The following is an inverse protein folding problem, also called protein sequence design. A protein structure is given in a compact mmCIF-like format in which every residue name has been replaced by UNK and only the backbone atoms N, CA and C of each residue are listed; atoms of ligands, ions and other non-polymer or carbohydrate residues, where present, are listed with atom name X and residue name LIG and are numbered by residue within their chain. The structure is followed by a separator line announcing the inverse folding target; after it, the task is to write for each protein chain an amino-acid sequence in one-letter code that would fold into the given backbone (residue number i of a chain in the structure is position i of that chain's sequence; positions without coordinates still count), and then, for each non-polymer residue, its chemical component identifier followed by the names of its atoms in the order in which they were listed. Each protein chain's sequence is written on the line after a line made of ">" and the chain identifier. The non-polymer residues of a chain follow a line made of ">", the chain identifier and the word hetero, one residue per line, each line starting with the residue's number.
data_IF_256690522037
#
_entry.id   IF_256690522037
#
_cell.length_a   1.000
_cell.length_b   1.000
_cell.length_c   1.000
_cell.angle_alpha   90.00
_cell.angle_beta   90.00
_cell.angle_gamma   90.00
#
_symmetry.space_group_name_H-M   'P 1'
#
loop_
_entity.id
_entity.type
_entity.pdbx_description
1 polymer ?
#
# COMPACT_ATOMS: atom_id res chain seq x y z
N UNK A 1 -10.68 -39.79 -8.40
CA UNK A 1 -11.42 -38.28 -7.33
C UNK A 1 -11.01 -38.47 -6.19
N UNK A 2 -10.64 -39.60 -5.24
CA UNK A 2 -10.58 -39.54 -4.06
C UNK A 2 -9.11 -39.02 -3.08
N UNK A 3 -7.96 -39.39 -4.07
CA UNK A 3 -6.77 -39.34 -3.07
C UNK A 3 -5.97 -37.31 -3.01
N UNK A 4 -7.12 -37.02 -3.92
CA UNK A 4 -6.05 -35.36 -3.60
C UNK A 4 -7.02 -34.43 -3.12
N UNK A 5 -8.32 -34.93 -2.67
CA UNK A 5 -8.74 -34.68 -1.66
C UNK A 5 -8.26 -34.69 -0.15
N UNK A 6 -7.88 -35.98 0.08
CA UNK A 6 -7.56 -36.09 1.58
C UNK A 6 -6.48 -35.60 2.47
N UNK A 7 -5.28 -35.68 0.84
CA UNK A 7 -4.14 -35.02 0.76
C UNK A 7 -4.36 -33.87 1.57
N UNK A 8 -4.98 -32.74 1.09
CA UNK A 8 -5.73 -30.95 1.28
C UNK A 8 -6.12 -31.10 2.95
N UNK A 9 -6.87 -32.11 3.62
CA UNK A 9 -6.97 -32.15 4.77
C UNK A 9 -6.16 -31.76 6.08
N UNK A 10 -4.80 -32.83 5.52
CA UNK A 10 -3.73 -33.10 6.85
C UNK A 10 -2.83 -32.02 6.45
N UNK A 11 -2.88 -30.90 5.67
CA UNK A 11 -1.85 -29.97 5.36
C UNK A 11 -2.11 -28.49 5.99
N UNK A 12 -0.79 -28.26 6.98
CA UNK A 12 -0.42 -27.09 7.72
C UNK A 12 0.28 -26.07 6.71
N UNK A 13 -0.33 -24.96 6.74
CA UNK A 13 0.48 -23.77 6.04
C UNK A 13 0.70 -23.00 7.17
N UNK A 14 1.96 -22.61 6.97
CA UNK A 14 2.64 -21.40 7.69
C UNK A 14 2.60 -20.24 6.76
N UNK A 15 1.89 -19.31 7.15
CA UNK A 15 1.55 -18.23 6.62
C UNK A 15 2.47 -17.00 7.82
N UNK A 16 3.42 -16.11 6.77
CA UNK A 16 4.07 -15.66 7.23
C UNK A 16 3.29 -13.95 7.44
N UNK A 17 3.87 -13.03 8.06
CA UNK A 17 3.40 -12.03 8.43
C UNK A 17 4.03 -10.77 9.95
N UNK A 18 4.16 -9.96 9.39
CA UNK A 18 4.67 -9.12 10.37
C UNK A 18 3.98 -9.21 11.82
N UNK A 19 4.46 -7.94 12.64
CA UNK A 19 4.30 -8.64 13.96
C UNK A 19 3.45 -7.22 14.55
N UNK A 20 2.87 -6.55 13.49
CA UNK A 20 1.73 -5.73 13.83
C UNK A 20 0.33 -6.10 14.19
N UNK A 21 -0.48 -5.41 14.79
CA UNK A 21 -1.95 -5.65 15.19
C UNK A 21 -2.59 -5.46 13.85
N UNK A 22 -2.34 -4.84 12.72
CA UNK A 22 -2.84 -4.87 11.66
C UNK A 22 -2.14 -5.77 11.33
N UNK A 23 -1.14 -6.24 10.34
CA UNK A 23 -0.58 -7.02 10.09
C UNK A 23 -1.13 -8.53 10.20
N UNK A 24 -1.28 -8.64 11.73
CA UNK A 24 -1.71 -10.07 12.27
C UNK A 24 -3.80 -9.88 12.15
N UNK A 25 -4.35 -9.11 12.24
CA UNK A 25 -5.63 -8.63 11.77
C UNK A 25 -6.05 -9.36 10.32
N UNK A 26 -4.93 -8.96 9.30
CA UNK A 26 -5.15 -9.38 8.06
C UNK A 26 -4.69 -10.74 7.92
N UNK A 27 -3.52 -11.62 8.50
CA UNK A 27 -3.08 -12.96 8.36
C UNK A 27 -4.33 -13.67 9.17
N UNK A 28 -4.94 -13.28 10.12
CA UNK A 28 -5.94 -13.60 10.47
C UNK A 28 -7.53 -14.05 9.99
N UNK A 29 -7.52 -12.67 8.96
CA UNK A 29 -8.84 -13.10 8.17
C UNK A 29 -8.32 -14.15 6.77
N UNK A 30 -7.13 -13.85 5.86
CA UNK A 30 -6.92 -14.38 5.26
C UNK A 30 -6.49 -16.20 5.39
N UNK A 31 -6.38 -16.33 6.94
CA UNK A 31 -5.93 -17.66 7.27
C UNK A 31 -7.96 -18.06 7.21
N UNK A 32 -8.54 -17.77 7.76
CA UNK A 32 -9.76 -18.04 7.84
C UNK A 32 -10.57 -18.24 6.26
N UNK A 33 -10.05 -17.30 5.74
CA UNK A 33 -10.63 -17.77 4.15
C UNK A 33 -9.93 -19.09 3.50
N UNK A 34 -8.35 -19.13 3.39
CA UNK A 34 -8.34 -20.38 3.51
C UNK A 34 -8.83 -21.46 4.49
N UNK A 35 -8.77 -21.43 5.14
CA UNK A 35 -9.78 -22.34 6.06
C UNK A 35 -11.37 -22.99 5.30
N UNK A 36 -11.57 -22.23 5.37
CA UNK A 36 -13.18 -22.15 4.63
C UNK A 36 -13.33 -22.64 3.07
N UNK A 37 -12.36 -21.99 2.45
CA UNK A 37 -12.05 -22.65 1.14
C UNK A 37 -11.57 -24.15 0.43
N UNK A 38 -10.33 -24.63 1.29
CA UNK A 38 -9.89 -25.41 1.35
C UNK A 38 -9.46 -26.55 2.24
N UNK A 39 -10.13 -26.16 3.47
CA UNK A 39 -10.57 -27.06 4.42
C UNK A 39 -9.05 -27.03 5.29
N UNK A 40 -8.00 -26.45 4.98
CA UNK A 40 -6.36 -26.54 5.04
C UNK A 40 -6.26 -25.91 6.69
N UNK A 41 -5.23 -26.44 7.39
CA UNK A 41 -4.80 -26.05 8.42
C UNK A 41 -3.95 -24.46 8.75
N UNK A 42 -3.80 -23.25 8.96
CA UNK A 42 -3.27 -22.80 9.20
C UNK A 42 -2.33 -21.69 10.39
N UNK A 43 -1.08 -22.11 9.90
CA UNK A 43 -0.51 -21.58 11.38
C UNK A 43 0.06 -20.18 10.54
N UNK A 44 -0.44 -18.92 11.91
CA UNK A 44 0.71 -17.77 11.45
C UNK A 44 1.69 -17.55 12.45
N UNK A 45 2.65 -17.44 11.60
CA UNK A 45 4.54 -17.10 11.36
C UNK A 45 4.56 -16.00 11.62
N UNK A 46 4.64 -15.34 12.68
CA UNK A 46 5.15 -13.40 13.03
C UNK A 46 6.66 -13.56 12.58
N UNK A 47 6.90 -12.66 11.81
CA UNK A 47 8.41 -12.65 11.16
C UNK A 47 8.68 -10.99 11.73
N UNK A 48 9.99 -10.87 12.53
CA UNK A 48 10.10 -9.32 12.94
C UNK A 48 10.93 -8.65 11.43
N UNK A 49 10.63 -7.66 11.21
CA UNK A 49 10.95 -7.04 10.33
C UNK A 49 12.18 -5.59 10.64
N UNK A 50 13.24 -5.48 9.87
CA UNK A 50 13.82 -4.09 10.10
C UNK A 50 13.10 -2.66 10.11
N UNK A 51 12.15 -3.07 9.44
CA UNK A 51 11.27 -1.41 9.62
C UNK A 51 10.10 -1.25 10.91
N UNK A 52 9.83 -2.45 11.79
CA UNK A 52 9.67 -2.76 12.54
C UNK A 52 10.36 -2.32 13.98
N UNK A 53 11.69 -2.53 13.84
CA UNK A 53 12.44 -2.11 14.50
C UNK A 53 13.06 -0.76 14.74
N UNK A 54 13.64 -0.22 13.63
CA UNK A 54 13.89 1.31 13.34
C UNK A 54 12.82 2.00 13.34
N UNK A 55 12.16 2.92 14.59
CA UNK A 55 11.39 3.70 14.53
C UNK A 55 11.53 5.43 14.48
N UNK A 56 13.29 5.55 15.07
CA UNK A 56 13.61 6.82 15.20
C UNK A 56 13.75 7.42 14.36
N UNK A 57 14.57 7.17 12.86
CA UNK A 57 15.03 7.87 12.03
C UNK A 57 14.16 7.55 10.68
N UNK A 58 14.24 8.94 9.87
CA UNK A 58 13.23 8.38 8.91
C UNK A 58 13.33 7.87 7.82
N UNK A 59 12.62 7.28 6.97
CA UNK A 59 12.79 6.38 5.68
C UNK A 59 13.35 6.30 5.00
N UNK A 60 13.50 7.29 4.24
CA UNK A 60 14.79 7.93 3.62
C UNK A 60 16.62 7.42 4.34
N UNK A 61 16.89 7.98 5.05
CA UNK A 61 17.72 7.81 5.27
C UNK A 61 18.21 5.96 6.14
N UNK A 62 17.15 5.49 5.86
CA UNK A 62 17.26 3.74 6.12
C UNK A 62 17.50 3.06 4.77
N UNK A 63 17.10 3.47 3.41
CA UNK A 63 17.16 3.15 2.84
C UNK A 63 15.49 2.26 2.21
N UNK A 64 14.84 2.44 1.38
CA UNK A 64 13.64 2.29 1.68
C UNK A 64 13.18 0.58 1.33
N UNK A 65 14.25 0.32 0.46
CA UNK A 65 14.06 -1.43 -0.34
C UNK A 65 14.04 -2.40 0.51
N UNK A 66 12.93 -3.14 0.40
CA UNK A 66 12.53 -3.94 1.33
C UNK A 66 12.38 -4.26 2.60
N UNK A 67 12.40 -2.88 3.37
CA UNK A 67 12.40 -2.78 4.66
C UNK A 67 11.59 -3.21 5.80
N UNK A 68 10.22 -3.87 4.77
CA UNK A 68 9.42 -4.41 5.76
C UNK A 68 8.86 -5.66 4.79
N UNK A 69 10.14 -6.13 4.07
CA UNK A 69 9.77 -7.31 3.18
C UNK A 69 10.99 -8.51 3.37
N UNK A 70 12.21 -7.97 3.64
CA UNK A 70 13.58 -8.75 3.49
C UNK A 70 13.10 -10.03 4.38
N UNK A 71 12.95 -9.73 5.49
CA UNK A 71 12.63 -10.55 6.35
C UNK A 71 11.70 -12.39 6.37
N UNK A 72 10.65 -12.04 5.47
CA UNK A 72 9.82 -12.42 4.70
C UNK A 72 10.27 -12.85 4.08
N UNK A 73 11.13 -12.99 2.72
CA UNK A 73 11.36 -12.76 1.85
C UNK A 73 12.65 -14.42 2.13
N UNK A 74 13.35 -13.92 3.49
CA UNK A 74 14.06 -14.89 3.96
C UNK A 74 13.97 -15.85 4.42
N UNK A 75 12.48 -15.85 5.22
CA UNK A 75 11.84 -16.86 5.66
C UNK A 75 11.24 -17.47 4.78
N UNK A 76 10.59 -17.61 3.78
CA UNK A 76 10.17 -18.11 2.18
C UNK A 76 11.28 -18.99 1.75
N UNK A 77 12.32 -18.27 1.73
CA UNK A 77 13.70 -19.07 0.92
C UNK A 77 14.29 -19.79 1.58
N UNK A 78 14.19 -20.17 2.92
CA UNK A 78 14.76 -20.70 4.37
C UNK A 78 13.59 -21.75 4.50
N UNK A 79 12.37 -21.70 4.33
CA UNK A 79 11.16 -23.00 4.16
C UNK A 79 10.89 -22.64 5.88
N UNK A 80 10.95 -21.88 6.76
CA UNK A 80 10.24 -21.36 7.63
C UNK A 80 9.13 -20.90 7.54
N UNK A 81 8.24 -20.12 6.19
CA UNK A 81 7.27 -20.13 6.33
C UNK A 81 7.35 -20.61 4.66
N UNK A 82 5.16 -20.81 4.10
CA UNK A 82 4.81 -21.51 3.08
C UNK A 82 4.45 -20.48 2.49
N UNK A 83 4.13 -19.31 3.13
CA UNK A 83 3.33 -18.27 2.19
C UNK A 83 3.54 -16.69 3.20
N UNK A 84 4.40 -15.88 2.01
CA UNK A 84 4.01 -14.70 2.63
C UNK A 84 2.99 -13.76 2.70
N UNK A 85 2.82 -12.94 3.78
CA UNK A 85 1.31 -11.87 3.46
C UNK A 85 1.92 -10.79 3.33
N UNK A 86 1.72 -9.33 2.30
CA UNK A 86 2.33 -8.25 2.31
C UNK A 86 1.52 -7.75 2.24
N UNK A 87 1.47 -6.36 2.59
CA UNK A 87 0.83 -4.70 1.96
C UNK A 87 1.19 -5.09 0.26
N UNK A 88 0.72 -4.75 -0.87
CA UNK A 88 1.36 -4.75 -2.02
C UNK A 88 2.43 -3.40 -2.00
N UNK A 89 2.05 -2.18 -1.54
CA UNK A 89 2.78 -0.96 -1.56
C UNK A 89 3.44 -0.78 -0.71
N UNK A 90 4.19 -1.65 0.17
CA UNK A 90 5.06 -1.73 0.78
C UNK A 90 6.24 -2.99 0.16
N UNK A 91 5.97 -3.22 -1.14
CA UNK A 91 7.00 -4.33 -1.52
C UNK A 91 7.59 -3.53 -2.35
N UNK A 92 9.12 -3.70 -2.43
CA UNK A 92 9.88 -3.18 -3.79
C UNK A 92 9.24 -3.58 -5.49
N UNK A 93 9.35 -2.64 -6.14
CA UNK A 93 8.99 -3.28 -7.61
C UNK A 93 10.09 -3.97 -7.92
N UNK A 94 11.63 -4.12 -7.61
CA UNK A 94 12.07 -5.29 -8.37
C UNK A 94 11.91 -6.46 -7.54
N UNK A 95 12.02 -7.22 -8.59
CA UNK A 95 11.47 -9.04 -8.18
C UNK A 95 13.10 -9.17 -7.21
N UNK A 96 12.49 -10.13 -6.11
CA UNK A 96 13.41 -11.07 -5.55
C UNK A 96 13.69 -12.63 -6.53
N UNK A 97 14.60 -12.99 -6.41
CA UNK A 97 15.00 -14.22 -7.29
C UNK A 97 14.36 -15.17 -6.52
N UNK A 98 14.01 -16.91 -7.21
CA UNK A 98 12.81 -17.60 -6.79
C UNK A 98 12.01 -17.43 -6.19
N UNK A 99 11.79 -16.31 -5.55
CA UNK A 99 10.18 -15.56 -4.92
C UNK A 99 9.52 -15.07 -6.75
N UNK A 100 7.85 -15.52 -5.63
CA UNK A 100 6.83 -14.63 -6.61
C UNK A 100 5.25 -14.59 -6.31
N UNK A 101 4.48 -13.66 -6.59
CA UNK A 101 3.20 -13.25 -6.35
C UNK A 101 2.01 -14.36 -6.47
N UNK A 102 1.75 -15.40 -6.05
CA UNK A 102 0.97 -16.02 -6.26
C UNK A 102 -0.92 -15.81 -6.49
N UNK A 103 -0.64 -14.49 -5.35
CA UNK A 103 -2.55 -14.16 -5.57
C UNK A 103 -2.37 -12.18 -5.45
N UNK A 104 -3.26 -11.90 -5.93
CA UNK A 104 -3.83 -10.94 -5.55
C UNK A 104 -4.93 -10.49 -4.88
N UNK A 105 -4.74 -10.58 -3.15
CA UNK A 105 -6.32 -10.49 -2.87
C UNK A 105 -7.49 -9.26 -3.39
N UNK A 106 -8.64 -9.55 -3.24
CA UNK A 106 -9.78 -7.81 -3.71
C UNK A 106 -9.10 -7.36 -3.05
N UNK A 107 -9.09 -5.70 -4.03
CA UNK A 107 -8.72 -4.36 -3.26
C UNK A 107 -9.80 -4.04 -2.23
N UNK A 108 -9.30 -3.38 -1.35
CA UNK A 108 -9.78 -2.83 -0.16
C UNK A 108 -9.47 -1.12 -0.90
N UNK A 109 -10.56 -0.14 -0.46
CA UNK A 109 -10.61 1.25 -1.00
C UNK A 109 -8.91 1.90 -0.76
N UNK A 110 -8.97 2.26 -1.95
CA UNK A 110 -7.51 2.90 -2.32
C UNK A 110 -7.33 4.17 -1.80
N UNK A 111 -8.62 5.22 -1.34
CA UNK A 111 -8.22 6.11 -0.88
C UNK A 111 -7.21 6.84 0.38
N UNK A 112 -6.93 7.70 0.65
CA UNK A 112 -6.47 8.39 1.77
C UNK A 112 -7.28 8.85 2.85
N UNK A 113 -6.87 9.57 3.84
CA UNK A 113 -8.19 9.62 4.55
C UNK A 113 -7.50 10.80 5.95
N UNK A 114 -7.95 11.99 6.36
CA UNK A 114 -7.59 12.66 7.28
C UNK A 114 -8.34 12.01 8.33
N UNK A 115 -7.37 11.97 9.72
CA UNK A 115 -8.46 11.57 10.65
C UNK A 115 -7.86 12.60 11.89
N UNK A 116 -8.71 12.99 12.54
CA UNK A 116 -9.04 14.11 13.84
C UNK A 116 -9.58 13.28 15.07
N UNK A 117 -9.47 13.78 15.62
CA UNK A 117 -9.68 13.47 17.43
C UNK A 117 -11.28 14.01 17.10
N UNK A 118 -12.07 13.03 18.08
CA UNK A 118 -13.81 13.12 17.81
C UNK A 118 -13.90 14.34 18.71
N UNK A 119 -15.09 15.12 18.13
CA UNK A 119 -15.53 16.56 18.45
C UNK A 119 -14.49 17.49 18.23
N UNK A 120 -13.56 17.52 16.73
CA UNK A 120 -13.35 18.60 15.77
C UNK A 120 -14.69 18.93 15.17
N UNK A 121 -14.06 20.50 15.23
CA UNK A 121 -15.23 21.30 14.88
C UNK A 121 -15.18 21.69 13.66
N UNK A 122 -14.14 22.11 13.54
CA UNK A 122 -13.49 22.96 12.75
C UNK A 122 -13.56 22.42 11.00
N UNK A 123 -12.72 23.34 9.72
CA UNK A 123 -13.14 22.89 8.54
C UNK A 123 -12.59 21.86 8.39
N UNK A 124 -12.60 20.40 7.89
CA UNK A 124 -12.37 19.24 7.41
C UNK A 124 -11.67 19.08 5.57
N UNK A 125 -11.90 19.74 4.84
CA UNK A 125 -10.63 19.93 3.95
C UNK A 125 -9.98 20.50 4.13
N UNK A 126 -8.74 20.30 3.36
CA UNK A 126 -7.40 20.31 3.52
C UNK A 126 -6.79 22.36 3.53
N UNK A 127 -7.99 22.45 2.61
CA UNK A 127 -7.96 23.49 1.61
C UNK A 127 -7.98 25.05 2.90
N UNK A 128 -9.19 24.36 3.82
CA UNK A 128 -9.86 25.34 4.69
C UNK A 128 -9.53 25.15 5.92
N UNK A 129 -8.18 24.16 6.26
CA UNK A 129 -7.34 24.03 7.62
C UNK A 129 -7.04 25.15 7.94
N UNK A 130 -6.50 26.04 9.04
CA UNK A 130 -5.69 27.77 9.47
C UNK A 130 -4.39 27.11 9.31
N UNK A 131 -3.62 28.02 9.43
CA UNK A 131 -2.18 27.95 9.12
C UNK A 131 -1.75 27.81 9.95
N UNK A 132 -0.52 26.74 10.01
CA UNK A 132 0.04 25.89 11.51
C UNK A 132 -0.22 25.09 11.41
N UNK A 133 -1.53 24.47 11.01
CA UNK A 133 -2.40 23.37 11.52
C UNK A 133 -1.19 22.07 11.37
N UNK A 134 -1.31 21.18 11.99
CA UNK A 134 -0.39 20.25 12.21
C UNK A 134 -0.61 18.63 11.56
N UNK A 135 -0.23 18.18 10.27
CA UNK A 135 -1.29 17.03 10.03
C UNK A 135 0.36 16.07 9.70
N UNK A 136 0.26 15.02 10.62
CA UNK A 136 1.09 13.66 10.86
C UNK A 136 1.11 13.08 9.75
N UNK A 137 2.50 12.81 9.26
CA UNK A 137 2.65 11.53 7.83
C UNK A 137 3.72 11.01 7.70
N UNK A 138 3.95 10.36 7.39
CA UNK A 138 6.03 9.72 6.62
C UNK A 138 5.82 9.99 5.63
N UNK A 139 4.90 9.97 4.69
CA UNK A 139 4.57 9.54 3.24
C UNK A 139 5.02 10.79 2.13
N UNK A 140 6.10 11.00 1.58
CA UNK A 140 6.64 12.08 1.21
C UNK A 140 5.63 12.42 -0.06
N UNK A 141 4.56 11.74 -1.10
CA UNK A 141 3.47 11.53 -1.40
C UNK A 141 2.58 12.31 -1.00
N UNK A 142 2.23 11.79 0.34
CA UNK A 142 1.17 13.03 1.09
C UNK A 142 1.57 14.18 1.58
N UNK A 143 2.57 14.60 1.60
CA UNK A 143 3.28 15.32 2.39
C UNK A 143 3.15 16.52 1.21
N UNK A 144 3.47 16.16 -0.33
CA UNK A 144 3.65 17.15 -1.52
C UNK A 144 1.81 17.33 -1.91
N UNK A 145 1.30 16.45 -1.69
CA UNK A 145 -0.36 16.56 -2.06
C UNK A 145 -0.92 17.47 -1.14
N UNK A 146 -0.72 17.40 0.01
CA UNK A 146 -1.26 18.35 1.44
C UNK A 146 -0.48 19.83 1.33
N UNK A 147 0.37 19.92 0.69
CA UNK A 147 1.27 21.12 0.16
C UNK A 147 0.87 21.84 -0.67
N UNK A 148 0.52 21.28 -1.62
CA UNK A 148 -0.23 21.65 -2.90
C UNK A 148 -1.68 22.17 -2.56
N UNK A 149 -2.15 21.39 -1.86
CA UNK A 149 -3.44 21.81 -1.29
C UNK A 149 -3.87 23.26 -0.39
N UNK A 150 -2.90 23.11 0.41
CA UNK A 150 -2.61 24.16 1.62
C UNK A 150 -1.52 24.10 1.99
N UNK A 151 -0.75 25.03 1.34
CA UNK A 151 0.71 25.67 1.69
C UNK A 151 0.47 26.07 3.00
N UNK A 152 0.13 26.56 4.02
CA UNK A 152 -0.18 26.87 4.89
C UNK A 152 -0.13 26.06 6.08
N UNK A 153 -0.08 24.98 5.96
CA UNK A 153 -0.22 24.29 6.94
C UNK A 153 1.26 23.36 7.32
N UNK A 154 1.39 22.86 8.57
CA UNK A 154 2.36 22.23 8.95
C UNK A 154 2.43 20.82 8.82
N UNK A 155 3.28 19.74 7.85
CA UNK A 155 3.24 18.50 7.81
C UNK A 155 4.48 18.35 8.31
N UNK A 156 4.06 17.28 9.48
CA UNK A 156 5.21 16.71 10.76
C UNK A 156 5.46 15.27 10.02
N UNK A 157 6.30 14.80 10.30
CA UNK A 157 6.90 13.16 10.56
C UNK A 157 6.13 12.20 11.25
N UNK A 158 5.54 11.70 10.74
CA UNK A 158 4.45 10.68 12.23
C UNK A 158 4.88 9.35 12.02
N UNK A 159 5.87 8.60 12.30
CA UNK A 159 6.41 7.27 12.35
C UNK A 159 5.72 6.24 13.18
N UNK A 160 5.80 5.17 13.22
CA UNK A 160 5.15 3.88 14.55
C UNK A 160 4.54 3.26 13.28
N UNK A 161 3.78 2.14 14.07
CA UNK A 161 2.74 1.39 13.50
C UNK A 161 1.57 2.16 13.52
N UNK A 162 0.18 1.79 13.36
CA UNK A 162 -1.12 2.48 13.07
C UNK A 162 -1.67 2.87 14.48
N UNK A 163 -1.59 1.89 15.57
CA UNK A 163 -1.77 2.54 17.08
C UNK A 163 -1.09 3.35 17.97
N UNK A 164 0.31 3.36 17.51
CA UNK A 164 1.11 4.34 17.79
C UNK A 164 1.09 6.08 17.17
N UNK A 165 0.66 5.78 15.96
CA UNK A 165 0.23 7.37 15.21
C UNK A 165 -1.21 8.02 16.06
N UNK A 166 -2.13 6.97 15.87
CA UNK A 166 -3.38 7.17 16.74
C UNK A 166 -3.19 7.67 18.28
N UNK A 167 -2.16 7.57 18.50
CA UNK A 167 -1.64 7.80 20.14
C UNK A 167 -1.20 9.09 19.98
N UNK A 168 0.23 9.01 18.62
CA UNK A 168 0.02 11.00 18.64
C UNK A 168 -0.83 11.99 18.43
N UNK A 169 -1.89 11.26 17.84
CA UNK A 169 -2.91 12.38 17.42
C UNK A 169 -3.51 12.19 18.80
N UNK A 170 -3.92 11.53 19.63
CA UNK A 170 -4.99 11.76 20.79
C UNK A 170 -4.44 12.14 21.96
N UNK A 171 -2.65 12.49 22.21
CA UNK A 171 -1.69 13.19 22.44
C UNK A 171 -1.34 14.36 22.06
N UNK A 172 -1.97 14.61 21.24
CA UNK A 172 -1.94 16.36 20.85
C UNK A 172 -0.50 16.36 20.30
N UNK A 173 0.43 15.30 19.71
CA UNK A 173 1.72 15.78 19.09
C UNK A 173 1.01 16.62 17.89
N UNK A 174 -0.02 15.78 17.08
CA UNK A 174 -0.56 16.67 15.58
C UNK A 174 -1.81 16.91 15.65
N UNK A 175 -2.62 17.84 15.07
CA UNK A 175 -3.57 17.83 15.03
C UNK A 175 -4.76 16.99 13.87
N UNK A 176 -4.13 16.19 13.03
CA UNK A 176 -4.56 15.40 12.18
C UNK A 176 -3.67 14.58 11.59
N UNK A 177 -3.75 13.38 11.04
CA UNK A 177 -3.14 12.30 10.69
C UNK A 177 -3.87 11.83 9.38
N UNK A 178 -2.63 11.81 8.51
CA UNK A 178 -3.09 11.55 6.81
C UNK A 178 -2.25 10.09 7.13
N UNK A 179 -3.78 9.16 6.59
CA UNK A 179 -3.40 7.53 6.76
C UNK A 179 -4.31 7.13 5.35
N UNK A 180 -3.78 5.41 4.67
CA UNK A 180 -4.75 4.87 3.94
C UNK A 180 -5.51 4.34 4.54
N UNK A 181 -7.32 4.35 4.13
CA UNK A 181 -8.45 4.49 5.24
C UNK A 181 -8.30 2.98 5.12
N UNK A 182 -8.00 1.66 3.68
CA UNK A 182 -7.88 0.40 3.98
C UNK A 182 -6.94 0.00 5.10
N UNK A 183 -6.27 0.77 6.04
CA UNK A 183 -5.59 0.30 7.17
C UNK A 183 -6.70 0.35 8.63
N UNK A 184 -7.04 1.41 8.50
CA UNK A 184 -8.20 1.67 9.09
C UNK A 184 -9.16 0.99 9.23
N UNK A 185 -10.08 0.45 8.22
CA UNK A 185 -11.07 -0.35 7.82
C UNK A 185 -10.53 -1.82 8.42
N UNK A 186 -9.53 -2.31 7.69
CA UNK A 186 -8.84 -3.48 8.21
C UNK A 186 -8.47 -3.58 10.08
N UNK A 187 -7.76 -2.88 10.79
CA UNK A 187 -7.49 -2.28 11.89
C UNK A 187 -9.36 -2.03 12.84
N UNK A 188 -9.97 -1.84 12.40
CA UNK A 188 -11.54 -1.57 13.07
C UNK A 188 -11.57 -0.08 13.67
N UNK A 189 -10.36 0.57 13.79
CA UNK A 189 -10.38 2.24 13.86
C UNK A 189 -10.94 3.26 13.11
N UNK A 190 -11.90 2.77 11.80
CA UNK A 190 -12.81 3.47 11.58
C UNK A 190 -14.40 3.21 12.78
N UNK A 191 -14.24 2.85 13.77
CA UNK A 191 -15.59 2.34 14.36
C UNK A 191 -14.85 2.83 16.06
N UNK A 192 -13.40 3.59 15.78
CA UNK A 192 -13.11 4.25 17.18
C UNK A 192 -13.92 5.36 17.51
N UNK A 193 -14.20 5.19 19.10
CA UNK A 193 -15.47 6.40 19.17
C UNK A 193 -15.02 7.94 19.27
N UNK A 194 -13.22 7.62 19.36
CA UNK A 194 -12.21 8.68 19.86
C UNK A 194 -12.01 9.40 18.54
N UNK A 195 -12.34 9.12 17.03
CA UNK A 195 -11.72 9.63 15.80
C UNK A 195 -12.92 9.91 15.39
N UNK A 196 -12.36 10.94 14.39
CA UNK A 196 -13.53 11.75 13.35
C UNK A 196 -12.20 11.06 11.93
N UNK A 197 -13.32 10.24 10.77
CA UNK A 197 -12.11 10.04 9.74
C UNK A 197 -12.98 10.62 8.55
N UNK A 198 -12.10 11.36 7.99
CA UNK A 198 -12.84 11.92 6.76
C UNK A 198 -12.30 11.51 5.25
N UNK A 199 -12.60 11.29 4.56
CA UNK A 199 -12.40 10.22 2.81
C UNK A 199 -11.59 11.40 2.16
N UNK A 200 -10.51 11.39 1.81
CA UNK A 200 -9.83 11.88 0.63
C UNK A 200 -10.53 11.33 -0.76
N UNK A 201 -10.74 11.71 -1.70
CA UNK A 201 -11.64 11.82 -2.89
C UNK A 201 -9.91 11.31 -3.48
N UNK A 202 -9.67 9.77 -4.19
CA UNK A 202 -8.72 9.76 -5.11
C UNK A 202 -8.47 10.32 -6.32
N UNK A 203 -9.61 11.05 -6.90
CA UNK A 203 -10.03 11.54 -7.91
C UNK A 203 -9.31 12.99 -7.66
N UNK A 204 -8.77 13.23 -6.55
CA UNK A 204 -7.98 14.63 -6.11
C UNK A 204 -6.57 14.88 -5.27
N UNK A 205 -7.06 13.25 -4.50
CA UNK A 205 -6.13 12.74 -3.73
C UNK A 205 -5.56 11.61 -4.00
N UNK A 206 -4.33 11.54 -4.83
CA UNK A 206 -3.66 10.23 -5.38
C UNK A 206 -3.22 9.33 -4.50
N UNK A 207 -3.87 7.90 -4.22
CA UNK A 207 -3.23 7.72 -3.54
C UNK A 207 -1.59 6.92 -3.65
N UNK A 208 -0.78 5.90 -3.38
CA UNK A 208 0.03 5.08 -3.67
C UNK A 208 0.10 3.69 -4.22
N UNK A 209 1.02 3.27 -5.64
CA UNK A 209 1.07 2.08 -6.55
C UNK A 209 0.55 1.08 -5.13
N UNK A 210 -0.22 0.21 -5.92
CA UNK A 210 -0.65 -0.97 -4.70
C UNK A 210 -1.44 -0.42 -3.55
N UNK A 211 -1.84 0.29 -3.08
CA UNK A 211 -2.84 0.99 -2.10
C UNK A 211 -4.13 0.16 -1.84
N UNK A 212 -4.58 -0.25 -0.87
CA UNK A 212 -5.41 -1.26 -0.43
C UNK A 212 -5.44 -2.71 -0.87
N UNK A 213 -4.02 -3.64 -1.36
CA UNK A 213 -4.03 -4.50 -2.09
C UNK A 213 -3.12 -5.25 -1.20
N UNK A 214 -3.54 -6.46 -0.43
CA UNK A 214 -2.90 -7.59 0.26
C UNK A 214 -2.29 -8.41 -1.20
N UNK A 215 -1.48 -9.28 -0.71
CA UNK A 215 -0.70 -10.05 -1.94
C UNK A 215 -0.16 -11.68 -0.82
N UNK A 216 -0.10 -12.59 -1.48
CA UNK A 216 0.47 -13.96 -1.04
C UNK A 216 1.54 -13.73 -2.03
N UNK A 217 2.73 -13.97 -1.19
CA UNK A 217 3.97 -14.37 -1.97
C UNK A 217 4.44 -15.77 -1.70
N UNK A 218 5.22 -16.55 -3.08
CA UNK A 218 5.38 -18.07 -2.71
C UNK A 218 7.02 -18.36 -3.06
N UNK A 219 7.91 -19.02 -3.04
CA UNK A 219 8.58 -19.67 -3.66
C UNK A 219 8.04 -20.12 -4.72
N UNK A 220 9.09 -19.99 -6.24
CA UNK A 220 8.54 -20.69 -7.92
C UNK A 220 8.31 -21.67 -7.71
N UNK A 221 8.81 -22.64 -6.85
CA UNK A 221 8.83 -24.25 -6.94
C UNK A 221 7.62 -24.60 -5.93
N UNK A 222 6.58 -23.58 -4.96
CA UNK A 222 5.94 -24.16 -4.18
C UNK A 222 4.54 -24.60 -5.13
N UNK A 223 4.38 -25.86 -4.48
CA UNK A 223 3.33 -26.32 -5.33
C UNK A 223 1.91 -25.63 -4.26
N UNK A 224 1.93 -25.10 -3.07
CA UNK A 224 0.76 -24.26 -2.87
C UNK A 224 0.35 -23.01 -3.88
N UNK A 225 1.48 -22.41 -4.47
CA UNK A 225 0.71 -21.85 -5.67
C UNK A 225 -0.47 -21.92 -6.61
N UNK A 226 -0.77 -23.27 -6.54
CA UNK A 226 -2.13 -23.69 -7.74
C UNK A 226 -3.18 -23.13 -6.14
N UNK A 227 -2.96 -23.64 -5.08
CA UNK A 227 -3.85 -23.25 -4.36
C UNK A 227 -3.69 -21.56 -3.67
N UNK A 228 -2.91 -20.75 -3.54
CA UNK A 228 -3.18 -19.11 -3.61
C UNK A 228 -3.41 -18.58 -5.23
N UNK A 229 -3.04 -19.35 -6.07
CA UNK A 229 -4.06 -18.57 -7.08
C UNK A 229 -5.31 -18.49 -7.45
N UNK A 230 -6.31 -19.56 -6.50
CA UNK A 230 -7.52 -19.39 -6.88
C UNK A 230 -8.16 -18.20 -5.67
N UNK A 231 -7.39 -17.52 -4.49
CA UNK A 231 -7.57 -16.26 -4.47
C UNK A 231 -7.08 -15.07 -5.10
N UNK A 232 -6.76 -15.34 -6.14
CA UNK A 232 -6.55 -14.11 -6.59
C UNK A 232 -7.49 -13.53 -7.49
N UNK A 233 -7.52 -11.96 -7.24
CA UNK A 233 -8.88 -11.67 -7.80
C UNK A 233 -8.04 -10.46 -9.21
N UNK A 234 -8.38 -10.72 -10.36
CA UNK A 234 -8.19 -10.54 -11.76
C UNK A 234 -8.14 -8.86 -11.71
N UNK A 235 -8.93 -8.24 -11.45
CA UNK A 235 -8.97 -7.18 -11.55
C UNK A 235 -7.95 -6.43 -11.00
N UNK A 236 -7.95 -6.90 -10.03
CA UNK A 236 -6.77 -6.11 -8.86
C UNK A 236 -5.14 -6.57 -9.58
N UNK A 237 -5.47 -7.81 -9.71
CA UNK A 237 -4.01 -7.97 -10.26
C UNK A 237 -3.68 -6.85 -11.58
N UNK A 238 -4.90 -6.80 -12.39
CA UNK A 238 -4.18 -5.70 -13.65
C UNK A 238 -4.19 -4.32 -13.25
N UNK A 239 -4.95 -3.67 -12.77
CA UNK A 239 -4.48 -2.60 -11.94
C UNK A 239 -3.03 -2.38 -11.39
N UNK A 240 -3.37 -3.43 -10.32
CA UNK A 240 -2.03 -2.83 -9.66
C UNK A 240 -0.90 -3.46 -10.31
N UNK A 241 -0.80 -3.61 -11.41
CA UNK A 241 0.56 -4.48 -11.58
C UNK A 241 0.78 -3.10 -12.92
N UNK A 242 0.38 -2.35 -13.57
CA UNK A 242 0.22 -0.95 -14.07
C UNK A 242 0.23 -0.14 -13.28
N UNK A 243 -0.02 0.55 -12.17
CA UNK A 243 0.32 1.14 -10.85
C UNK A 243 1.74 0.82 -11.01
N UNK A 244 2.24 -0.02 -10.63
CA UNK A 244 3.77 -1.07 -10.36
C UNK A 244 4.87 -0.41 -11.34
N UNK A 245 4.36 -1.10 -12.43
CA UNK A 245 4.88 -1.28 -13.91
C UNK A 245 5.27 0.45 -13.93
N UNK A 246 4.30 1.52 -13.93
CA UNK A 246 4.97 2.86 -13.94
C UNK A 246 5.38 3.38 -12.45
N UNK A 247 5.95 2.87 -11.60
CA UNK A 247 6.52 3.03 -10.22
C UNK A 247 8.17 2.42 -10.25
N UNK A 248 8.16 1.50 -11.32
CA UNK A 248 9.74 0.87 -11.79
C UNK A 248 9.89 1.41 -12.61
N UNK A 249 9.26 2.15 -13.73
CA UNK A 249 10.25 3.18 -14.69
C UNK A 249 10.70 4.33 -14.76
N UNK A 250 9.41 4.72 -13.13
CA UNK A 250 10.24 6.00 -12.79
C UNK A 250 10.96 6.13 -11.57
N UNK A 251 11.69 4.94 -11.82
CA UNK A 251 12.94 4.74 -10.41
C UNK A 251 12.20 5.26 -9.35
N UNK A 252 10.97 5.46 -9.29
CA UNK A 252 10.35 6.06 -7.79
C UNK A 252 10.34 4.96 -6.71
N UNK A 253 10.95 4.74 -6.18
CA UNK A 253 10.77 3.94 -4.36
C UNK A 253 9.72 4.91 -3.82
N UNK A 254 10.16 4.60 -2.46
CA UNK A 254 9.02 5.03 -1.68
C UNK A 254 9.57 6.89 -1.60
N UNK A 255 10.70 7.05 -2.34
CA UNK A 255 11.41 8.65 -2.38
C UNK A 255 10.60 9.38 -2.66
N UNK A 256 9.78 9.03 -3.88
CA UNK A 256 9.17 9.83 -5.40
C UNK A 256 7.94 10.18 -4.65
N UNK A 257 7.67 11.53 -4.66
CA UNK A 257 6.15 12.31 -4.48
C UNK A 257 5.24 11.82 -5.76
N UNK A 258 5.24 11.07 -5.81
CA UNK A 258 4.00 10.13 -6.60
C UNK A 258 2.92 9.50 -6.16
N UNK A 259 1.87 9.64 -6.69
CA UNK A 259 0.40 9.28 -6.79
C UNK A 259 0.13 8.81 -7.85
N UNK A 260 -0.75 7.29 -8.19
CA UNK A 260 -0.96 6.87 -9.07
C UNK A 260 -2.17 5.50 -8.59
N UNK A 261 -3.19 5.42 -9.30
CA UNK A 261 -4.06 5.07 -8.97
C UNK A 261 -4.45 4.07 -10.71
N UNK A 262 -4.96 3.20 -10.72
CA UNK A 262 -5.91 2.69 -11.99
C UNK A 262 -7.49 2.03 -11.79
N UNK A 263 -8.15 1.89 -12.57
CA UNK A 263 -9.38 1.84 -12.94
C UNK A 263 -9.86 0.85 -14.07
N UNK A 264 -10.78 -0.21 -14.01
CA UNK A 264 -10.92 -0.76 -15.12
C UNK A 264 -12.79 0.15 -14.96
N UNK A 265 -13.13 0.81 -16.10
CA UNK A 265 -14.37 0.90 -16.52
C UNK A 265 -15.02 0.90 -17.59
N UNK A 266 -16.45 -0.28 -17.95
CA UNK A 266 -16.90 -0.68 -18.89
C UNK A 266 -15.80 -1.20 -20.23
N UNK A 267 -14.86 -1.85 -19.20
CA UNK A 267 -14.00 -2.75 -20.20
C UNK A 267 -12.65 -2.04 -20.63
N UNK A 268 -12.46 -0.59 -20.01
CA UNK A 268 -11.22 0.20 -20.63
C UNK A 268 -10.81 0.12 -19.22
N UNK A 269 -9.38 -0.29 -19.28
CA UNK A 269 -8.83 0.55 -18.26
C UNK A 269 -8.10 2.08 -18.11
N UNK A 270 -7.98 2.71 -16.89
CA UNK A 270 -7.25 3.78 -16.90
C UNK A 270 -6.92 3.73 -16.12
N UNK A 271 -5.35 4.82 -16.28
CA UNK A 271 -4.11 4.86 -15.18
C UNK A 271 -3.79 6.22 -15.24
N UNK A 272 -4.22 6.44 -13.94
CA UNK A 272 -4.05 8.19 -13.51
C UNK A 272 -2.95 8.25 -12.70
N UNK A 273 -1.89 9.56 -12.73
CA UNK A 273 -0.80 9.60 -12.34
C UNK A 273 -1.03 11.15 -11.63
N UNK A 274 -0.17 11.59 -10.30
CA UNK A 274 0.38 12.68 -10.29
C UNK A 274 1.91 12.54 -9.73
N UNK A 275 2.52 13.71 -10.59
CA UNK A 275 4.07 13.72 -10.00
C UNK A 275 4.25 15.02 -9.43
N UNK A 276 4.51 14.56 -8.56
CA UNK A 276 4.72 16.52 -7.52
C UNK A 276 6.37 16.60 -7.14
N UNK A 277 6.50 18.21 -7.30
CA UNK A 277 8.04 18.30 -6.06
C UNK A 277 7.69 18.35 -4.92
N UNK A 278 8.49 17.96 -3.85
CA UNK A 278 8.49 17.52 -2.22
C UNK A 278 7.53 18.41 -2.09
N UNK A 279 7.51 19.49 -2.17
CA UNK A 279 7.15 21.34 -1.62
C UNK A 279 5.72 21.30 -2.11
N UNK A 280 5.18 20.27 -3.80
CA UNK A 280 3.76 20.10 -3.66
C UNK A 280 3.95 21.58 -4.83
N UNK A 281 4.50 22.20 -5.10
CA UNK A 281 4.25 23.77 -5.83
C UNK A 281 4.44 23.20 -7.22
N UNK A 282 5.44 22.59 -7.96
CA UNK A 282 5.49 21.81 -9.19
C UNK A 282 4.30 20.35 -9.29
N UNK A 283 3.55 20.30 -10.52
CA UNK A 283 3.25 19.29 -10.41
C UNK A 283 2.87 18.86 -11.69
N UNK A 284 2.45 17.90 -12.28
CA UNK A 284 1.92 17.40 -13.55
C UNK A 284 1.06 16.17 -13.20
N UNK A 285 -0.23 16.23 -13.72
CA UNK A 285 -1.22 15.23 -13.41
C UNK A 285 -1.48 14.24 -15.08
N UNK A 286 -1.87 13.36 -15.24
CA UNK A 286 -1.24 11.92 -16.22
C UNK A 286 -2.76 11.13 -16.07
N UNK A 287 -3.19 10.86 -17.72
CA UNK A 287 -3.95 9.94 -17.64
C UNK A 287 -4.01 9.35 -19.01
N UNK A 288 -3.51 7.68 -18.99
CA UNK A 288 -3.75 7.14 -19.83
C UNK A 288 -4.82 6.12 -19.80
N UNK A 289 -5.22 5.89 -20.55
CA UNK A 289 -6.88 4.55 -21.30
C UNK A 289 -6.57 3.61 -22.02
N UNK A 290 -6.49 2.75 -21.98
CA UNK A 290 -6.61 1.50 -23.02
C UNK A 290 -7.29 0.18 -23.29
N UNK A 291 -7.71 -0.46 -24.35
CA UNK A 291 -9.05 -1.50 -23.82
C UNK A 291 -8.37 -2.73 -23.85
N UNK A 292 -7.17 -2.61 -24.50
CA UNK A 292 -6.23 -4.17 -24.49
C UNK A 292 -5.70 -3.61 -22.90
N UNK A 293 -5.99 -5.04 -22.07
CA UNK A 293 -5.79 -4.82 -20.60
C UNK A 293 -4.04 -5.14 -20.24
N UNK A 294 -3.71 -5.91 -21.54
CA UNK A 294 -2.06 -6.14 -22.10
C UNK A 294 -1.39 -5.47 -22.29
N UNK A 295 -1.93 -4.31 -22.44
CA UNK A 295 -0.95 -3.00 -23.12
C UNK A 295 0.37 -3.05 -22.00
N UNK A 296 2.04 -3.31 -22.94
CA UNK A 296 2.77 -2.89 -22.02
C UNK A 296 3.39 -1.25 -21.91
N UNK A 297 2.16 -0.39 -23.21
CA UNK A 297 3.24 0.88 -23.39
C UNK A 297 2.55 2.13 -22.72
N UNK A 298 1.71 1.50 -21.74
CA UNK A 298 0.46 2.41 -20.95
C UNK A 298 1.46 3.29 -20.04
N UNK A 299 2.26 2.60 -19.68
CA UNK A 299 3.53 3.52 -18.60
C UNK A 299 4.43 4.23 -18.90
N UNK A 300 4.89 3.53 -20.39
CA UNK A 300 5.84 4.23 -21.26
C UNK A 300 5.63 5.35 -21.75
N UNK A 301 3.78 5.42 -22.07
CA UNK A 301 3.13 7.21 -22.45
C UNK A 301 3.12 7.83 -21.49
N UNK A 302 3.03 7.65 -20.22
CA UNK A 302 3.06 8.21 -19.12
C UNK A 302 4.53 9.05 -19.08
N UNK A 303 5.72 8.12 -19.15
CA UNK A 303 7.00 9.09 -19.25
C UNK A 303 7.00 10.07 -20.09
N UNK A 304 6.35 9.39 -21.02
CA UNK A 304 6.85 9.97 -22.60
C UNK A 304 5.94 11.64 -22.02
N UNK A 305 5.07 11.80 -21.77
CA UNK A 305 4.38 12.83 -21.48
C UNK A 305 4.64 13.52 -20.94
N UNK A 306 5.49 12.95 -19.40
CA UNK A 306 6.39 14.00 -18.24
C UNK A 306 7.45 14.63 -19.32
N UNK A 307 7.61 14.10 -20.10
CA UNK A 307 8.85 14.35 -20.79
C UNK A 307 8.70 15.76 -21.51
N UNK A 308 7.59 15.49 -22.67
CA UNK A 308 6.61 16.46 -23.68
C UNK A 308 6.51 17.51 -22.85
N UNK A 309 6.03 17.28 -21.70
CA UNK A 309 5.42 18.62 -20.63
C UNK A 309 7.10 19.43 -19.81
N UNK A 310 7.77 19.10 -19.85
CA UNK A 310 9.41 19.41 -19.32
C UNK A 310 9.18 19.45 -18.07
N UNK A 311 8.57 18.47 -16.97
CA UNK A 311 8.37 17.68 -15.82
C UNK A 311 9.37 16.91 -15.59
N UNK A 312 10.33 16.31 -16.64
CA UNK A 312 11.43 15.62 -15.83
C UNK A 312 12.11 15.74 -14.80
N UNK A 313 12.86 16.92 -14.66
CA UNK A 313 12.98 17.35 -13.64
C UNK A 313 12.62 16.85 -11.97
N UNK A 314 11.24 16.14 -12.32
CA UNK A 314 10.91 16.25 -10.79
C UNK A 314 11.28 14.11 -10.59
N UNK A 315 11.43 14.00 -11.82
CA UNK A 315 12.16 12.61 -11.55
C UNK A 315 13.90 12.55 -10.52
N UNK A 316 14.18 11.20 -10.43
CA UNK A 316 15.08 10.80 -9.63
C UNK A 316 16.28 11.42 -11.02
N UNK A 317 17.12 11.75 -10.37
CA UNK A 317 18.75 11.44 -11.34
C UNK A 317 18.97 10.46 -11.40
#
# INVERSE_FOLDING_TARGET
>A
MGDSETLVESMVIKLGTRGSRLALAQATAVAAQLHALFKVKVEIVTVKTLGDQITDKPLREIGTQGLFTKELDEALLDGRIDVALHCLKDMPTTKVKNLEIAAYLPREEIHDCLVFPNGYSLATAIESLPSGFRIGTSAIRRKAQILRKNPGVSVLECRGNLDTRVEKLLTGEVDALCLAKAGLSRSALTKDARLLVVDLSERDFYPCAGQGCLVLQVTKSSELKKIMKRLNHKETEICVKYERDLLALLEGGCSLPLGVFSEIVDGEMILKAILLSEDGKEFVTLSQATRDLKDPLIAENILTEIRERNMHHLLPG
#
